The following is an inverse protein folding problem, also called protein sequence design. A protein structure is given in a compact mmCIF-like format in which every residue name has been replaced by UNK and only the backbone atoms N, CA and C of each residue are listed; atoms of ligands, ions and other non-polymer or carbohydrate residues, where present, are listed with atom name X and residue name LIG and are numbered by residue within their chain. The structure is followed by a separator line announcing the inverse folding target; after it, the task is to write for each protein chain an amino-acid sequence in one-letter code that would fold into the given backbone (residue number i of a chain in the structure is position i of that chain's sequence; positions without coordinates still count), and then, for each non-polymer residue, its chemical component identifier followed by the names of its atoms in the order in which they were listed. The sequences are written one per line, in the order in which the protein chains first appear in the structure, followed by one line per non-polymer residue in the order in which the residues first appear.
data_IF_969871976508
#
_entry.id   IF_969871976508
#
_cell.length_a   1.000
_cell.length_b   1.000
_cell.length_c   1.000
_cell.angle_alpha   90.00
_cell.angle_beta   90.00
_cell.angle_gamma   90.00
#
_symmetry.space_group_name_H-M   'P 1'
#
loop_
_entity.id
_entity.type
_entity.pdbx_description
1 polymer ?
#
# COMPACT_ATOMS: atom_id res chain seq x y z
N UNK A 1 -6.52 6.41 7.52
CA UNK A 1 -6.00 6.12 6.51
C UNK A 1 -6.51 4.72 6.08
N UNK A 2 -7.30 4.63 5.16
CA UNK A 2 -7.77 3.48 4.23
C UNK A 2 -7.42 2.68 2.93
N UNK A 3 -6.78 1.75 2.88
CA UNK A 3 -7.00 1.02 1.88
C UNK A 3 -7.60 -0.64 1.19
N UNK A 4 -8.25 0.29 0.26
CA UNK A 4 -9.60 -0.57 -0.14
C UNK A 4 -9.49 -0.75 -1.63
N UNK A 5 -10.20 -1.66 -1.78
CA UNK A 5 -10.79 -1.98 -3.80
C UNK A 5 -12.28 -2.84 -3.65
N UNK A 6 -12.02 -2.83 -5.06
CA UNK A 6 -13.86 -3.94 -5.30
C UNK A 6 -13.62 -4.96 -5.42
N UNK A 7 -12.40 -5.69 -4.27
CA UNK A 7 -12.05 -7.63 -4.00
C UNK A 7 -12.70 -7.31 -2.68
N UNK A 8 -12.13 -5.80 -2.41
CA UNK A 8 -12.09 -5.57 -0.73
C UNK A 8 -13.13 -4.19 0.11
N UNK A 9 -14.33 -4.30 -0.66
CA UNK A 9 -14.89 -2.77 -0.60
C UNK A 9 -14.55 -2.15 0.93
N UNK A 10 -14.59 -3.01 1.90
CA UNK A 10 -14.70 -2.80 3.36
C UNK A 10 -12.95 -2.20 3.69
N UNK A 11 -12.14 -2.72 3.22
CA UNK A 11 -10.40 -2.39 3.41
C UNK A 11 -10.08 -2.64 4.33
N UNK A 12 -8.82 -2.12 5.00
CA UNK A 12 -8.24 -1.87 6.00
C UNK A 12 -7.63 -0.77 6.46
N UNK A 13 -7.90 -0.29 7.35
CA UNK A 13 -8.12 1.11 7.93
C UNK A 13 -6.29 0.95 9.09
N UNK A 14 -6.01 1.73 8.83
CA UNK A 14 -4.04 2.87 9.99
C UNK A 14 -5.50 3.85 10.67
N UNK A 15 -5.44 3.54 11.75
CA UNK A 15 -5.98 4.88 12.62
C UNK A 15 -5.31 5.57 13.62
N UNK A 16 -3.72 4.99 14.00
CA UNK A 16 -2.64 5.87 14.16
C UNK A 16 -2.36 7.02 13.87
N UNK A 17 -2.51 7.88 14.02
CA UNK A 17 -2.45 9.16 13.28
C UNK A 17 -0.74 9.52 13.29
N UNK A 18 0.37 9.30 13.85
CA UNK A 18 1.21 9.41 13.94
C UNK A 18 2.07 8.27 12.92
N UNK A 19 1.19 7.48 12.52
CA UNK A 19 1.72 6.62 11.32
C UNK A 19 1.08 6.86 10.16
N UNK A 20 -0.01 7.17 10.18
CA UNK A 20 -1.01 7.92 9.12
C UNK A 20 -0.11 8.84 8.71
N UNK A 21 0.30 9.88 9.30
CA UNK A 21 1.19 11.23 8.72
C UNK A 21 2.14 10.84 8.63
N UNK A 22 3.13 9.72 8.92
CA UNK A 22 4.76 9.16 8.82
C UNK A 22 4.27 8.64 6.85
N UNK A 23 3.33 8.22 6.87
CA UNK A 23 3.20 7.70 5.59
C UNK A 23 2.78 8.54 4.57
N UNK A 24 1.77 9.56 4.53
CA UNK A 24 1.43 10.60 3.92
C UNK A 24 2.72 11.56 3.45
N UNK A 25 3.26 11.71 4.45
CA UNK A 25 4.54 12.64 4.14
C UNK A 25 5.44 11.64 2.97
N UNK A 26 5.70 10.27 3.81
CA UNK A 26 6.52 9.89 2.98
C UNK A 26 6.35 9.24 1.16
N UNK A 27 5.09 9.84 0.96
CA UNK A 27 4.38 9.38 -0.61
C UNK A 27 4.42 10.95 -1.25
N UNK A 28 4.25 11.80 0.01
CA UNK A 28 4.41 13.20 -0.80
C UNK A 28 5.47 13.57 -1.29
N UNK A 29 6.94 12.95 -0.48
CA UNK A 29 8.69 13.54 -0.46
C UNK A 29 9.05 12.60 -1.05
N UNK A 30 8.53 11.26 -1.64
CA UNK A 30 9.29 10.18 -2.15
C UNK A 30 10.23 10.27 -1.31
N UNK A 31 9.68 9.48 0.24
CA UNK A 31 10.55 9.11 1.39
C UNK A 31 10.43 7.50 1.77
N UNK A 32 11.43 6.94 1.84
CA UNK A 32 11.31 5.37 2.78
C UNK A 32 10.36 5.67 4.35
N UNK A 33 9.71 5.00 4.22
CA UNK A 33 8.74 5.23 6.37
C UNK A 33 8.45 3.69 6.60
N UNK A 34 8.33 3.42 7.78
CA UNK A 34 8.42 1.91 8.58
C UNK A 34 9.58 1.28 7.89
N UNK A 35 9.40 -0.31 8.52
CA UNK A 35 7.88 -0.95 8.24
C UNK A 35 7.16 -0.59 10.06
N UNK A 36 5.62 -0.11 10.09
CA UNK A 36 5.29 -0.28 11.13
C UNK A 36 4.22 -1.08 11.45
N UNK A 37 3.66 -1.85 12.61
CA UNK A 37 2.92 -2.40 12.89
C UNK A 37 1.98 -1.91 13.83
N UNK A 38 0.72 -2.25 12.45
CA UNK A 38 -1.17 -1.79 13.59
C UNK A 38 -2.04 -2.40 13.00
N UNK A 39 -2.87 -2.77 13.98
CA UNK A 39 -4.18 -3.59 13.33
C UNK A 39 -3.87 -5.61 12.83
N UNK A 40 -2.87 -6.11 12.76
CA UNK A 40 -2.18 -7.01 12.61
C UNK A 40 -1.71 -6.89 11.09
N UNK A 41 -1.39 -5.44 10.34
CA UNK A 41 -0.53 -5.49 9.22
C UNK A 41 0.90 -4.85 9.63
N UNK A 42 1.80 -5.02 8.71
CA UNK A 42 2.55 -4.22 8.63
C UNK A 42 2.92 -3.25 7.35
N UNK A 43 3.14 -1.82 7.63
CA UNK A 43 2.78 -0.79 6.67
C UNK A 43 4.32 -0.33 6.67
N UNK A 44 4.32 0.16 5.11
CA UNK A 44 6.13 -0.25 4.88
C UNK A 44 5.65 1.09 3.38
N UNK A 45 6.32 2.29 3.53
CA UNK A 45 6.39 3.25 1.61
C UNK A 45 8.13 2.85 1.51
N UNK A 46 7.85 1.97 0.25
CA UNK A 46 9.21 2.54 -0.33
C UNK A 46 9.42 2.51 -1.86
N UNK A 47 10.50 2.62 -2.84
CA UNK A 47 10.66 2.61 -3.52
C UNK A 47 10.34 0.97 -4.29
N UNK A 48 9.33 1.28 -5.55
CA UNK A 48 9.23 -0.03 -6.41
C UNK A 48 9.10 0.47 -7.98
N UNK A 49 9.81 0.33 -8.81
CA UNK A 49 9.77 1.03 -10.49
C UNK A 49 10.27 2.06 -10.47
N UNK A 50 9.59 3.41 -10.76
CA UNK A 50 9.48 4.73 -11.16
C UNK A 50 8.93 4.97 -10.10
N UNK A 51 8.39 4.66 -8.64
CA UNK A 51 8.07 5.42 -8.00
C UNK A 51 8.04 5.02 -6.34
N UNK A 52 6.52 5.07 -5.72
CA UNK A 52 7.01 4.42 -4.15
C UNK A 52 5.91 3.42 -4.03
N UNK A 53 5.90 2.30 -3.46
CA UNK A 53 4.53 1.58 -3.21
C UNK A 53 4.25 2.18 -1.76
N UNK A 54 3.56 1.78 -1.37
CA UNK A 54 2.26 1.47 -0.26
C UNK A 54 2.02 -0.02 0.17
N UNK A 55 2.59 -0.63 1.42
CA UNK A 55 2.36 -1.99 1.22
C UNK A 55 1.53 -2.44 2.63
N UNK A 56 1.42 -3.06 3.04
CA UNK A 56 0.44 -3.18 4.26
C UNK A 56 0.99 -4.67 4.57
N UNK A 57 1.62 -5.68 3.94
CA UNK A 57 2.52 -6.43 4.31
C UNK A 57 4.14 -6.25 4.69
N UNK A 58 4.51 -5.63 4.57
CA UNK A 58 5.63 -5.22 5.60
C UNK A 58 7.16 -5.24 4.71
N UNK A 59 6.92 -5.99 3.16
CA UNK A 59 7.83 -5.91 2.25
C UNK A 59 7.24 -4.66 0.89
N UNK A 60 8.28 -4.41 0.53
CA UNK A 60 8.74 -3.35 -0.71
C UNK A 60 9.06 -4.14 -1.87
N UNK A 61 8.34 -3.48 -3.01
CA UNK A 61 8.58 -4.16 -4.15
C UNK A 61 8.87 -5.81 -4.35
N UNK A 62 7.88 -6.51 -3.80
CA UNK A 62 8.18 -7.98 -3.31
C UNK A 62 6.52 -8.28 -4.00
N UNK A 63 6.08 -9.11 -4.61
CA UNK A 63 5.10 -10.01 -4.47
C UNK A 63 4.48 -11.17 -3.82
N UNK A 64 3.22 -10.60 -3.11
CA UNK A 64 2.69 -11.25 -2.19
C UNK A 64 1.36 -11.43 -2.44
N UNK A 65 0.30 -11.98 -1.05
CA UNK A 65 -0.94 -11.80 -0.96
C UNK A 65 -1.04 -10.23 -0.07
N UNK A 66 -1.70 -9.75 -0.18
CA UNK A 66 -2.80 -8.71 0.82
C UNK A 66 -2.92 -7.57 0.56
N UNK A 67 -2.28 -5.82 0.88
CA UNK A 67 -3.42 -4.95 0.35
C UNK A 67 -1.49 -3.84 0.38
N UNK A 68 -1.30 -3.55 -1.23
CA UNK A 68 -0.68 -2.93 -1.77
C UNK A 68 -1.00 -2.24 -2.91
N UNK A 69 -0.34 -0.83 -3.31
CA UNK A 69 -0.72 -0.57 -4.39
C UNK A 69 0.66 0.41 -4.70
N UNK A 70 0.71 0.52 -5.93
CA UNK A 70 2.27 0.71 -6.80
C UNK A 70 1.95 1.61 -7.82
N UNK A 71 1.34 2.73 -7.74
CA UNK A 71 0.66 3.79 -9.07
C UNK A 71 2.03 4.59 -10.37
N UNK A 72 3.10 4.37 -9.89
CA UNK A 72 4.10 4.62 -10.51
C UNK A 72 5.14 3.44 -11.34
N UNK A 73 4.87 2.14 -10.71
CA UNK A 73 5.78 0.73 -10.76
C UNK A 73 6.36 0.72 -12.46
N UNK A 74 5.80 1.00 -13.57
CA UNK A 74 5.88 1.29 -15.13
C UNK A 74 5.92 -0.38 -15.17
N UNK A 75 5.08 -0.93 -15.22
CA UNK A 75 4.41 -2.67 -15.44
C UNK A 75 3.21 -2.29 -15.06
N UNK A 76 2.77 -4.08 -15.39
CA UNK A 76 1.09 -3.89 -14.74
C UNK A 76 0.62 -4.31 -13.49
N UNK A 77 2.00 -4.47 -12.65
CA UNK A 77 1.71 -4.55 -11.94
C UNK A 77 1.60 -4.20 -10.56
N UNK A 78 0.52 -3.52 -10.48
CA UNK A 78 -0.07 -2.36 -10.09
C UNK A 78 -0.78 -2.55 -8.37
N UNK A 79 -0.29 -3.47 -7.65
CA UNK A 79 -0.84 -4.15 -6.80
C UNK A 79 -1.94 -4.96 -6.51
N UNK A 80 -2.49 -5.29 -5.41
CA UNK A 80 -3.52 -5.99 -5.45
C UNK A 80 -4.21 -5.69 -4.03
N UNK A 81 -5.18 -5.74 -3.61
CA UNK A 81 -6.41 -5.87 -2.80
C UNK A 81 -6.57 -7.01 -1.98
N UNK A 82 -6.75 -7.53 -0.99
CA UNK A 82 -7.46 -8.70 -0.51
C UNK A 82 -6.77 -10.21 -1.50
N UNK A 83 -5.73 -9.99 -2.16
CA UNK A 83 -5.22 -10.97 -2.94
C UNK A 83 -3.79 -11.17 -3.73
N UNK A 84 -3.48 -11.46 -4.76
CA UNK A 84 -2.16 -11.46 -5.43
C UNK A 84 -2.32 -9.47 -5.88
N UNK A 85 -1.05 -9.38 -6.02
CA UNK A 85 -0.60 -8.03 -5.85
C UNK A 85 0.79 -8.12 -7.41
N UNK A 86 0.92 -9.59 -7.19
CA UNK A 86 1.62 -8.97 -8.70
C UNK A 86 0.68 -10.19 -9.34
N UNK A 87 0.38 -9.84 -10.82
CA UNK A 87 -0.53 -10.60 -11.64
C UNK A 87 -2.06 -10.28 -11.27
N UNK A 88 -1.90 -9.75 -10.64
CA UNK A 88 -3.33 -9.40 -9.65
C UNK A 88 -4.90 -9.20 -10.99
N UNK A 89 -5.64 -9.91 -11.17
CA UNK A 89 -7.02 -9.36 -11.52
C UNK A 89 -7.51 -7.69 -11.74
N UNK A 90 -7.97 -7.72 -12.65
CA UNK A 90 -8.19 -6.37 -12.78
C UNK A 90 -9.38 -5.80 -11.80
N UNK A 91 -9.17 -4.53 -11.23
CA UNK A 91 -9.90 -3.95 -9.76
C UNK A 91 -9.72 -2.50 -9.72
N UNK A 92 -10.50 -1.56 -9.08
CA UNK A 92 -10.28 -0.57 -8.26
C UNK A 92 -9.70 -1.07 -7.11
N UNK A 93 -8.71 0.01 -6.91
CA UNK A 93 -7.68 0.28 -5.39
C UNK A 93 -8.02 1.48 -5.60
N UNK A 94 -7.87 1.91 -3.96
CA UNK A 94 -8.31 3.12 -3.70
C UNK A 94 -7.50 3.27 -1.91
N UNK A 95 -6.60 4.39 -2.02
CA UNK A 95 -6.08 4.98 -0.81
C UNK A 95 -6.83 5.98 -0.19
N UNK A 96 -7.50 6.25 0.74
CA UNK A 96 -7.91 7.27 1.56
C UNK A 96 -7.15 7.82 2.61
N UNK A 97 -6.57 9.08 2.71
CA UNK A 97 -5.54 9.64 3.39
C UNK A 97 -6.51 11.02 4.25
N UNK A 98 -6.98 11.05 5.60
CA UNK A 98 -7.94 11.51 6.70
C UNK A 98 -6.81 12.27 7.53
#
# INVERSE_FOLDING_TARGET
MTIKGSNDPTGITLTNPRYVAGIANALLTNATYGPVSSNGYLWVVGPCGYGYELSATGDVCGCSLGYIVRPCIGNVNWGGINGNTCGASSQTMIVIIQ
#
